data_IF_792132123007
#
_entry.id   IF_792132123007
#
_cell.length_a   1.000
_cell.length_b   1.000
_cell.length_c   1.000
_cell.angle_alpha   90.00
_cell.angle_beta   90.00
_cell.angle_gamma   90.00
#
_symmetry.space_group_name_H-M   'P 1'
#
loop_
_entity.id
_entity.type
_entity.pdbx_description
1 polymer ?
#
# COMPACT_ATOMS: atom_id res chain seq x y z
N UNK A 1 6.96 13.84 11.80
CA UNK A 1 7.18 12.76 11.06
C UNK A 1 7.67 11.89 12.16
N UNK A 2 7.49 10.38 11.90
CA UNK A 2 7.55 9.56 13.29
C UNK A 2 8.83 9.13 12.83
N UNK A 3 9.93 9.43 12.29
CA UNK A 3 11.54 8.91 11.76
C UNK A 3 11.31 7.78 11.19
N UNK A 4 10.30 7.38 10.30
CA UNK A 4 10.48 6.02 9.64
C UNK A 4 10.95 5.98 8.34
N UNK A 5 12.08 5.12 7.91
CA UNK A 5 12.31 5.01 6.82
C UNK A 5 11.65 4.14 6.18
N UNK A 6 11.00 4.47 4.75
CA UNK A 6 10.46 4.13 3.76
C UNK A 6 11.08 3.34 2.67
N UNK A 7 11.50 2.50 2.28
CA UNK A 7 11.67 1.54 1.01
C UNK A 7 10.09 0.60 0.18
N UNK A 8 10.34 0.84 -1.18
CA UNK A 8 9.58 0.21 -1.55
C UNK A 8 10.64 -0.26 -2.53
N UNK A 9 10.33 -1.77 -2.75
CA UNK A 9 10.86 -2.59 -4.42
C UNK A 9 10.61 -2.08 -5.56
N UNK A 10 11.23 -2.39 -6.79
CA UNK A 10 9.90 -1.77 -7.90
C UNK A 10 9.00 -2.35 -8.23
N UNK A 11 8.83 -3.38 -8.23
CA UNK A 11 7.73 -4.62 -8.24
C UNK A 11 6.70 -3.99 -7.78
N UNK A 12 6.74 -3.37 -6.83
CA UNK A 12 5.67 -2.94 -5.29
C UNK A 12 4.83 -1.52 -6.56
N UNK A 13 6.06 -0.98 -7.30
CA UNK A 13 5.13 0.03 -7.93
C UNK A 13 4.18 -0.27 -9.40
N UNK A 14 4.88 -1.38 -9.88
CA UNK A 14 4.30 -2.23 -10.85
C UNK A 14 2.90 -3.01 -10.56
N UNK A 15 2.89 -3.64 -8.80
CA UNK A 15 1.38 -3.98 -8.92
C UNK A 15 0.79 -2.73 -8.17
N UNK A 16 1.16 -1.93 -8.00
CA UNK A 16 0.12 -0.97 -7.50
C UNK A 16 -0.52 -0.41 -8.75
N UNK A 17 0.34 -0.08 -9.97
CA UNK A 17 -0.02 0.58 -11.24
C UNK A 17 -1.28 -0.34 -12.02
N UNK A 18 -0.53 -2.13 -11.60
CA UNK A 18 -1.80 -3.06 -12.33
C UNK A 18 -3.50 -2.83 -11.71
N UNK A 19 -2.90 -2.82 -10.84
CA UNK A 19 -4.27 -2.77 -9.89
C UNK A 19 -4.96 -1.83 -9.75
N UNK A 20 -4.38 -0.30 -10.28
CA UNK A 20 -5.20 0.65 -10.13
C UNK A 20 -6.26 0.74 -11.90
N UNK A 21 -5.20 -0.17 -12.88
CA UNK A 21 -5.74 -0.25 -14.05
C UNK A 21 -6.48 -1.48 -14.08
N UNK A 22 -6.78 -2.58 -13.29
CA UNK A 22 -7.75 -3.37 -12.85
C UNK A 22 -9.25 -3.19 -12.58
N UNK A 23 -8.81 -1.72 -11.37
CA UNK A 23 -10.21 -1.84 -10.77
C UNK A 23 -10.61 -0.32 -11.39
N UNK A 24 -9.51 0.25 -12.47
CA UNK A 24 -10.53 1.48 -13.48
C UNK A 24 -10.53 2.70 -12.52
N UNK A 25 -9.29 2.59 -11.32
CA UNK A 25 -9.66 3.74 -10.55
C UNK A 25 -8.63 5.28 -11.30
N UNK A 26 -7.67 5.10 -12.44
CA UNK A 26 -6.99 6.14 -13.09
C UNK A 26 -6.20 6.16 -11.77
N UNK A 27 -5.34 7.39 -12.32
CA UNK A 27 -4.01 7.99 -11.76
C UNK A 27 -4.48 8.33 -9.60
N UNK A 28 -5.80 8.83 -9.29
CA UNK A 28 -6.52 9.02 -8.59
C UNK A 28 -6.28 8.11 -7.42
N UNK A 29 -6.77 6.92 -8.15
CA UNK A 29 -7.03 6.03 -7.11
C UNK A 29 -5.49 5.06 -6.73
N UNK A 30 -4.26 5.51 -6.83
CA UNK A 30 -3.13 4.94 -6.79
C UNK A 30 -2.52 5.12 -4.75
N UNK A 31 -3.51 6.31 -4.72
CA UNK A 31 -2.91 6.95 -3.48
C UNK A 31 -3.81 5.67 -2.27
N UNK A 32 -5.56 5.41 -2.75
CA UNK A 32 -5.97 4.63 -2.21
C UNK A 32 -5.83 3.02 -2.07
N UNK A 33 -5.09 2.96 -3.24
CA UNK A 33 -4.16 1.22 -3.33
C UNK A 33 -2.79 1.40 -2.30
N UNK A 34 -1.84 2.28 -2.51
CA UNK A 34 -1.18 2.65 -1.09
C UNK A 34 -1.75 2.85 0.22
N UNK A 35 -2.67 3.69 1.06
CA UNK A 35 -3.35 3.40 1.50
C UNK A 35 -3.66 2.44 2.45
N UNK A 36 -4.53 1.61 1.27
CA UNK A 36 -4.55 0.04 1.51
C UNK A 36 -3.44 -0.79 2.28
N UNK A 37 -2.40 -0.88 0.99
CA UNK A 37 -1.54 -1.66 1.57
C UNK A 37 -0.82 -1.17 2.76
N UNK A 38 -0.74 0.00 3.55
CA UNK A 38 -0.25 0.62 4.42
C UNK A 38 -0.44 1.02 5.89
N UNK A 39 -1.94 0.67 5.77
CA UNK A 39 -2.57 0.99 6.82
C UNK A 39 -2.21 0.33 8.10
N UNK A 40 -2.01 -1.02 8.04
CA UNK A 40 -1.58 -1.68 9.91
C UNK A 40 -0.35 -1.23 9.68
N UNK A 41 0.95 -0.99 8.88
CA UNK A 41 2.51 -0.93 9.39
C UNK A 41 2.42 1.10 10.07
N UNK A 42 1.19 1.54 9.24
CA UNK A 42 1.27 3.61 9.32
C UNK A 42 0.73 3.13 11.00
N UNK A 43 -0.13 1.92 11.72
CA UNK A 43 -0.64 2.61 13.06
C UNK A 43 0.69 1.75 13.69
N UNK A 44 1.41 0.59 13.28
CA UNK A 44 2.30 -0.21 14.06
C UNK A 44 3.54 0.54 14.58
N UNK A 45 4.33 0.71 13.68
CA UNK A 45 5.54 1.73 13.57
C UNK A 45 5.83 2.59 14.00
N UNK A 46 5.28 3.80 14.34
CA UNK A 46 5.47 4.65 15.40
C UNK A 46 5.44 4.63 16.59
N UNK A 47 5.19 2.91 17.07
CA UNK A 47 5.10 2.64 18.26
C UNK A 47 6.03 1.76 18.23
N UNK A 48 6.93 1.15 17.43
CA UNK A 48 8.05 0.32 17.12
C UNK A 48 9.28 0.72 17.61
N UNK A 49 10.23 0.14 18.23
CA UNK A 49 11.70 0.93 18.38
C UNK A 49 12.36 0.60 16.99
N UNK A 50 11.90 -0.43 15.81
CA UNK A 50 12.24 -0.47 14.75
C UNK A 50 11.69 1.07 13.91
N UNK A 51 12.48 1.69 13.29
CA UNK A 51 12.02 2.66 12.32
C UNK A 51 12.27 2.59 10.68
N UNK A 52 12.40 1.69 10.22
CA UNK A 52 12.64 0.83 8.93
C UNK A 52 11.53 0.02 8.40
N UNK A 53 10.90 0.19 7.51
CA UNK A 53 9.64 -0.63 6.43
C UNK A 53 10.49 -0.45 5.18
N UNK A 54 10.63 -1.91 4.86
CA UNK A 54 10.81 -2.30 3.34
C UNK A 54 9.66 -3.02 2.96
N UNK A 55 8.86 -2.68 2.07
CA UNK A 55 8.10 -2.83 1.03
C UNK A 55 8.38 -3.64 -0.19
N UNK A 56 7.75 -4.88 -0.29
CA UNK A 56 7.71 -5.84 -1.44
C UNK A 56 6.63 -6.19 -1.83
N UNK A 57 6.58 -6.56 -3.37
CA UNK A 57 5.23 -7.19 -3.79
C UNK A 57 4.33 -8.49 -2.65
N UNK A 58 5.44 -9.11 -2.24
CA UNK A 58 4.58 -10.39 -1.44
C UNK A 58 3.75 -9.82 -0.28
N UNK A 59 4.64 -8.41 0.68
CA UNK A 59 3.94 -7.41 1.49
C UNK A 59 2.65 -6.80 0.94
N UNK A 60 2.87 -6.60 -0.14
CA UNK A 60 1.64 -5.67 -0.59
C UNK A 60 0.44 -6.17 -1.44
N UNK A 61 0.86 -7.41 -1.65
CA UNK A 61 -0.18 -8.22 -2.24
C UNK A 61 -0.79 -8.80 -1.06
N UNK A 62 -0.54 -9.19 -0.02
CA UNK A 62 -1.05 -9.57 1.81
C UNK A 62 -1.61 -9.36 2.17
N UNK A 63 -1.31 -7.56 2.46
CA UNK A 63 -2.28 -6.35 3.08
C UNK A 63 -3.21 -5.66 1.90
N UNK A 64 -2.87 -5.94 0.81
CA UNK A 64 -4.02 -5.54 -0.22
C UNK A 64 -4.94 -6.33 -0.39
N UNK A 65 -4.80 -7.56 -0.12
CA UNK A 65 -6.39 -8.64 -0.09
C UNK A 65 -6.99 -8.72 0.75
N UNK A 66 -6.31 -8.74 2.23
CA UNK A 66 -6.67 -8.24 3.34
C UNK A 66 -7.99 -6.86 3.35
N UNK A 67 -7.22 -5.88 2.92
CA UNK A 67 -8.19 -4.80 2.90
C UNK A 67 -9.63 -5.18 2.41
N UNK A 68 -10.74 -4.00 2.55
CA UNK A 68 -12.31 -4.20 2.19
C UNK A 68 -12.34 -3.16 0.55
N UNK A 69 -11.52 -3.66 -0.07
CA UNK A 69 -10.87 -2.88 -1.14
C UNK A 69 -12.15 -3.12 -2.39
N UNK A 70 -13.26 -3.90 -1.84
CA UNK A 70 -14.28 -3.90 -2.87
C UNK A 70 -15.24 -2.71 -2.89
N UNK A 71 -14.79 -1.54 -2.43
CA UNK A 71 -16.02 -0.08 -2.83
C UNK A 71 -15.07 0.52 -3.27
N UNK A 72 -14.14 0.44 -3.53
CA UNK A 72 -12.76 1.36 -4.86
C UNK A 72 -13.49 1.67 -6.14
N UNK A 73 -14.18 0.82 -6.53
CA UNK A 73 -14.74 0.68 -7.87
C UNK A 73 -15.24 2.20 -8.02
N UNK A 74 -15.27 2.88 -9.08
CA UNK A 74 -15.75 4.09 -9.56
C UNK A 74 -16.88 3.65 -10.56
N UNK A 75 -18.24 4.55 -9.66
CA UNK A 75 -19.17 4.40 -10.39
C UNK A 75 -19.25 4.84 -11.79
#
# INVERSE_FOLDING_TARGET
>A
MDGVTLTLDKDVYEYIVDKAIEFKLGARGLRSIVEAIMIDAMFSLPSEEKKKLHVTREYAVKHFEKSDFRHLRVA
#
